data_IF_663597923371
#
_entry.id   IF_663597923371
#
_cell.length_a   1.000
_cell.length_b   1.000
_cell.length_c   1.000
_cell.angle_alpha   90.00
_cell.angle_beta   90.00
_cell.angle_gamma   90.00
#
_symmetry.space_group_name_H-M   'P 1'
#
loop_
_entity.id
_entity.type
_entity.pdbx_description
1 polymer ?
#
# COMPACT_ATOMS: atom_id res chain seq x y z
N UNK A 1 -7.55 14.79 11.64
CA UNK A 1 -7.14 13.73 12.13
C UNK A 1 -6.56 13.27 10.50
N UNK A 2 -5.12 12.80 9.97
CA UNK A 2 -5.41 12.28 8.74
C UNK A 2 -5.20 10.74 8.18
N UNK A 3 -6.25 10.21 7.34
CA UNK A 3 -6.41 8.93 7.28
C UNK A 3 -5.43 8.02 7.00
N UNK A 4 -5.13 7.98 5.60
CA UNK A 4 -4.40 7.30 4.32
C UNK A 4 -4.37 8.10 2.94
N UNK A 5 -3.02 8.13 2.41
CA UNK A 5 -3.03 9.08 1.04
C UNK A 5 -2.85 7.98 0.02
N UNK A 6 -3.85 7.69 -1.14
CA UNK A 6 -3.79 6.45 -2.02
C UNK A 6 -3.23 7.28 -3.07
N UNK A 7 -1.87 6.42 -4.03
CA UNK A 7 -1.57 7.42 -5.29
C UNK A 7 -2.70 6.83 -6.10
N UNK A 8 -2.03 7.03 -7.16
CA UNK A 8 -2.84 7.02 -8.66
C UNK A 8 -2.95 5.39 -9.39
N UNK A 9 -3.96 4.23 -9.54
CA UNK A 9 -3.95 3.47 -10.02
C UNK A 9 -3.48 2.47 -8.85
N UNK A 10 -3.48 2.96 -7.41
CA UNK A 10 -3.35 2.02 -6.79
C UNK A 10 -4.66 0.87 -6.47
N UNK A 11 -3.90 -0.56 -6.41
CA UNK A 11 -4.92 -1.55 -5.78
C UNK A 11 -4.92 -1.91 -4.16
N UNK A 12 -5.86 -1.73 -3.85
CA UNK A 12 -6.66 -2.36 -2.19
C UNK A 12 -6.88 -3.42 -1.85
N UNK A 13 -6.53 -4.94 -1.54
CA UNK A 13 -6.79 -5.69 -1.61
C UNK A 13 -8.34 -5.80 -0.34
N UNK A 14 -9.24 -6.44 -0.21
CA UNK A 14 -10.37 -6.84 0.32
C UNK A 14 -9.81 -7.20 2.04
N UNK A 15 -10.07 -6.60 2.99
CA UNK A 15 -9.69 -6.40 4.41
C UNK A 15 -8.34 -5.85 4.83
N UNK A 16 -7.86 -5.11 3.71
CA UNK A 16 -6.76 -4.66 4.03
C UNK A 16 -6.86 -3.42 5.22
N UNK A 17 -5.80 -3.30 6.27
CA UNK A 17 -6.25 -2.14 7.04
C UNK A 17 -4.67 -0.83 6.65
N UNK A 18 -5.53 0.30 6.23
CA UNK A 18 -5.05 1.84 6.17
C UNK A 18 -4.88 2.31 7.47
N UNK A 19 -3.32 2.04 8.16
CA UNK A 19 -3.41 2.98 9.62
C UNK A 19 -3.21 4.55 9.04
N UNK A 20 -3.39 5.04 10.17
CA UNK A 20 -3.27 6.75 9.88
C UNK A 20 -1.82 7.05 10.26
N UNK A 21 -1.62 8.18 8.75
CA UNK A 21 -0.84 8.81 8.54
C UNK A 21 0.10 7.43 7.50
N UNK A 22 -0.62 7.07 6.80
CA UNK A 22 -0.24 5.64 5.58
C UNK A 22 -0.30 6.67 4.65
N UNK A 23 0.81 6.40 3.69
CA UNK A 23 1.39 7.04 2.21
C UNK A 23 1.11 5.80 1.33
N UNK A 24 0.35 5.60 0.29
CA UNK A 24 0.36 4.37 -0.86
C UNK A 24 1.02 5.44 -1.86
N UNK A 25 2.00 4.97 -2.50
CA UNK A 25 2.44 5.77 -3.85
C UNK A 25 1.77 4.94 -4.72
N UNK A 26 1.92 5.64 -6.28
CA UNK A 26 1.06 5.36 -7.30
C UNK A 26 1.46 3.95 -8.12
N UNK A 27 0.55 3.31 -8.76
CA UNK A 27 0.41 2.11 -8.97
C UNK A 27 1.28 0.71 -8.28
N UNK A 28 0.79 0.82 -6.97
CA UNK A 28 1.17 -0.14 -6.17
C UNK A 28 -0.18 -1.19 -5.93
N UNK A 29 0.46 -1.87 -5.41
CA UNK A 29 -0.22 -3.05 -5.39
C UNK A 29 -0.56 -4.02 -3.84
N UNK A 30 -1.35 -3.93 -3.07
CA UNK A 30 -1.41 -3.97 -1.68
C UNK A 30 -2.32 -5.54 -1.61
N UNK A 31 -1.74 -6.77 -1.14
CA UNK A 31 -2.97 -8.00 -1.11
C UNK A 31 -3.57 -7.46 -0.35
N UNK A 32 -4.16 -8.96 0.06
CA UNK A 32 -6.12 -8.41 0.78
C UNK A 32 -5.02 -8.95 2.18
N UNK A 33 -6.00 -8.42 3.04
CA UNK A 33 -5.93 -9.03 5.07
C UNK A 33 -4.56 -8.36 5.13
N UNK A 34 -4.01 -7.00 4.69
CA UNK A 34 -2.96 -6.35 5.12
C UNK A 34 -3.13 -5.58 5.52
N UNK A 35 -1.96 -5.18 6.46
CA UNK A 35 -1.93 -4.09 7.51
C UNK A 35 -0.88 -3.37 7.26
N UNK A 36 -1.06 -1.53 6.54
CA UNK A 36 -0.23 -1.19 5.95
C UNK A 36 0.21 0.07 6.77
N UNK A 37 1.07 0.49 7.77
CA UNK A 37 1.85 1.54 8.23
C UNK A 37 2.86 2.49 7.48
N UNK A 38 3.13 4.14 7.50
CA UNK A 38 3.78 4.36 7.44
C UNK A 38 3.59 4.80 5.31
N UNK A 39 4.87 4.17 4.98
CA UNK A 39 5.21 4.63 3.57
C UNK A 39 5.70 3.26 2.80
N UNK A 40 4.67 3.39 1.48
CA UNK A 40 4.87 2.59 0.61
C UNK A 40 5.36 3.12 -0.56
N UNK A 41 6.47 2.65 -1.07
CA UNK A 41 6.92 3.31 -2.73
C UNK A 41 5.98 3.45 -4.04
N UNK A 42 5.92 3.99 -4.74
CA UNK A 42 5.26 3.69 -6.15
C UNK A 42 5.82 2.38 -6.76
N UNK A 43 5.09 1.99 -7.75
CA UNK A 43 5.48 0.92 -8.30
C UNK A 43 6.12 0.13 -7.66
N UNK A 44 5.66 -0.39 -6.68
CA UNK A 44 5.88 -1.65 -5.64
C UNK A 44 4.21 -2.72 -5.36
N UNK A 45 4.70 -4.15 -4.90
CA UNK A 45 3.35 -4.92 -4.64
C UNK A 45 3.83 -5.26 -3.27
N UNK A 46 3.17 -4.53 -2.28
CA UNK A 46 3.05 -4.99 -0.29
C UNK A 46 1.93 -6.11 -0.21
N UNK A 47 2.65 -7.46 0.06
CA UNK A 47 2.33 -8.59 0.47
C UNK A 47 2.14 -8.92 1.74
N UNK A 48 2.54 -8.26 2.88
CA UNK A 48 2.81 -8.12 4.44
C UNK A 48 3.98 -7.16 4.38
N UNK A 49 3.68 -6.73 6.21
CA UNK A 49 4.22 -5.94 6.68
C UNK A 49 6.14 -6.13 6.81
N UNK A 50 6.83 -5.36 6.10
CA UNK A 50 8.80 -5.86 5.80
C UNK A 50 8.72 -6.30 4.42
N UNK A 51 7.56 -7.13 3.87
CA UNK A 51 7.61 -7.53 2.34
C UNK A 51 7.03 -6.84 1.05
N UNK A 52 8.21 -5.62 1.01
CA UNK A 52 7.56 -4.81 0.17
C UNK A 52 8.53 -5.44 -1.37
N UNK A 53 7.91 -5.69 -2.68
CA UNK A 53 8.38 -5.61 -3.64
C UNK A 53 8.67 -4.90 -4.84
N UNK A 54 9.76 -4.82 -5.98
CA UNK A 54 9.00 -3.57 -7.07
C UNK A 54 8.61 -4.43 -7.91
N UNK A 55 7.51 -3.58 -8.52
CA UNK A 55 6.53 -4.37 -9.24
C UNK A 55 7.19 -4.38 -10.28
N UNK A 56 7.44 -5.52 -11.29
CA UNK A 56 8.42 -5.24 -12.45
C UNK A 56 7.25 -5.18 -13.30
N UNK A 57 7.49 -4.37 -14.52
CA UNK A 57 6.52 -4.21 -16.19
C UNK A 57 6.48 -5.90 -16.24
#
# INVERSE_FOLDING_TARGET
KFGAVLGDFTEIGCGSVLNPASIIGRNTIVYPLSMVRGFVPANSIYKKQGEVVAKKD
#
